data_IF_882884282774
#
_entry.id   IF_882884282774
#
_cell.length_a   1.000
_cell.length_b   1.000
_cell.length_c   1.000
_cell.angle_alpha   90.00
_cell.angle_beta   90.00
_cell.angle_gamma   90.00
#
_symmetry.space_group_name_H-M   'P 1'
#
loop_
_entity.id
_entity.type
_entity.pdbx_description
1 polymer ?
#
# COMPACT_ATOMS: atom_id res chain seq x y z
N UNK A 1 -19.14 4.08 -12.15
CA UNK A 1 -18.06 3.35 -12.39
C UNK A 1 -16.72 4.40 -11.75
N UNK A 2 -16.15 4.47 -10.39
CA UNK A 2 -15.52 4.99 -9.77
C UNK A 2 -13.88 4.85 -10.43
N UNK A 3 -13.30 5.79 -10.42
CA UNK A 3 -11.80 5.91 -10.97
C UNK A 3 -10.87 5.80 -9.54
N UNK A 4 -11.39 6.07 -8.27
CA UNK A 4 -10.67 5.65 -7.15
C UNK A 4 -10.96 4.67 -6.59
N UNK A 5 -9.64 3.79 -5.68
CA UNK A 5 -9.99 2.81 -4.96
C UNK A 5 -9.29 2.94 -3.93
N UNK A 6 -9.43 2.15 -2.93
CA UNK A 6 -9.17 2.01 -1.31
C UNK A 6 -8.40 1.10 -1.26
N UNK A 7 -7.41 0.58 -0.51
CA UNK A 7 -6.71 -0.72 -0.76
C UNK A 7 -6.26 -0.54 0.98
N UNK A 8 -6.81 -1.69 1.94
CA UNK A 8 -6.93 -2.32 2.86
C UNK A 8 -6.17 -3.32 2.95
N UNK A 9 -4.65 -3.81 3.52
CA UNK A 9 -4.34 -4.74 3.80
C UNK A 9 -3.55 -4.77 4.84
N UNK A 10 -3.79 -5.34 5.59
CA UNK A 10 -3.29 -5.80 7.37
C UNK A 10 -2.90 -7.10 6.76
N UNK A 11 -0.99 -7.38 7.38
CA UNK A 11 -0.19 -8.25 7.48
C UNK A 11 0.51 -8.93 8.46
N UNK A 12 1.45 -10.04 8.12
CA UNK A 12 2.15 -10.45 9.17
C UNK A 12 3.82 -10.92 8.51
N UNK A 13 4.53 -9.93 9.31
CA UNK A 13 6.28 -10.68 8.96
C UNK A 13 6.70 -11.88 9.40
N UNK A 14 7.04 -12.97 8.39
CA UNK A 14 7.57 -14.17 8.67
C UNK A 14 8.83 -14.29 9.57
N UNK A 15 9.30 -13.17 8.90
CA UNK A 15 11.02 -13.00 9.22
C UNK A 15 11.12 -11.24 9.15
N UNK A 16 11.87 -11.01 10.30
CA UNK A 16 12.18 -9.75 10.41
C UNK A 16 13.64 -9.31 11.26
N UNK A 17 14.34 -9.00 10.59
CA UNK A 17 15.89 -9.17 11.30
C UNK A 17 16.17 -8.19 11.51
N UNK A 18 15.42 -6.82 11.05
CA UNK A 18 15.84 -5.30 11.62
C UNK A 18 14.91 -4.67 12.44
N UNK A 19 13.69 -5.43 13.06
CA UNK A 19 12.78 -3.93 13.69
C UNK A 19 11.96 -5.17 14.85
N UNK A 20 12.79 -5.22 15.61
CA UNK A 20 11.83 -6.21 17.27
C UNK A 20 10.45 -5.88 17.09
N UNK A 21 10.18 -4.46 16.48
CA UNK A 21 9.04 -3.52 16.62
C UNK A 21 7.92 -4.27 16.18
N UNK A 22 7.68 -5.68 16.48
CA UNK A 22 5.83 -6.09 16.14
C UNK A 22 6.11 -7.11 14.76
N UNK A 23 5.65 -8.32 14.58
CA UNK A 23 5.21 -9.06 14.02
C UNK A 23 3.75 -8.44 13.05
N UNK A 24 3.07 -7.86 13.40
CA UNK A 24 2.25 -7.07 12.52
C UNK A 24 2.16 -5.69 11.71
N UNK A 25 2.06 -5.62 10.63
CA UNK A 25 2.08 -4.45 9.61
C UNK A 25 0.84 -4.58 8.94
N UNK A 26 0.52 -3.29 8.71
CA UNK A 26 -0.91 -2.89 8.35
C UNK A 26 -0.52 -1.39 6.69
N UNK A 27 -1.43 -1.65 5.87
CA UNK A 27 -1.46 -0.85 4.73
C UNK A 27 -2.41 -0.21 4.41
N UNK A 28 -2.60 1.28 4.20
CA UNK A 28 -3.60 1.76 3.81
C UNK A 28 -3.22 2.99 2.45
N UNK A 29 -3.97 2.15 1.61
CA UNK A 29 -3.72 3.13 0.22
C UNK A 29 -4.70 3.57 -0.91
N UNK A 30 -4.64 4.84 -1.24
CA UNK A 30 -5.54 5.15 -2.57
C UNK A 30 -4.77 5.12 -3.55
N UNK A 31 -6.08 4.89 -4.64
CA UNK A 31 -5.20 4.84 -5.84
C UNK A 31 -6.15 5.73 -6.65
N UNK A 32 -5.58 5.51 -7.83
CA UNK A 32 -6.18 6.42 -9.10
C UNK A 32 -5.76 6.30 -10.20
N UNK A 33 -7.11 6.20 -10.94
CA UNK A 33 -7.75 5.51 -12.46
C UNK A 33 -7.33 6.54 -13.55
N UNK A 34 -6.14 7.26 -13.84
CA UNK A 34 -6.07 7.88 -14.82
C UNK A 34 -6.47 7.61 -16.24
N UNK A 35 -6.46 6.09 -16.63
CA UNK A 35 -6.90 6.24 -17.72
C UNK A 35 -6.79 4.33 -18.00
N UNK A 36 -7.57 3.60 -19.16
CA UNK A 36 -7.49 2.29 -19.02
C UNK A 36 -6.23 1.86 -18.49
N UNK A 37 -4.97 2.48 -18.89
CA UNK A 37 -3.99 1.73 -19.07
C UNK A 37 -2.96 2.32 -17.78
N UNK A 38 -2.86 3.78 -17.53
CA UNK A 38 -2.17 4.18 -16.48
C UNK A 38 -2.95 4.46 -14.97
N UNK A 39 -2.32 4.01 -13.47
CA UNK A 39 -2.74 4.47 -12.55
C UNK A 39 -1.88 5.07 -11.88
N UNK A 40 -2.12 5.79 -10.65
CA UNK A 40 -1.19 6.61 -9.95
C UNK A 40 -2.01 6.52 -8.19
N UNK A 41 -1.38 6.13 -7.46
CA UNK A 41 -1.13 5.66 -6.03
C UNK A 41 -0.26 6.26 -5.01
N UNK A 42 -0.67 5.93 -3.75
CA UNK A 42 -0.35 6.87 -2.80
C UNK A 42 -0.84 5.78 -1.55
N UNK A 43 0.25 5.60 -0.54
CA UNK A 43 -0.34 4.61 0.56
C UNK A 43 0.93 4.68 1.91
N UNK A 44 0.32 4.78 3.11
CA UNK A 44 0.99 4.30 4.41
C UNK A 44 1.18 3.52 4.92
N UNK A 45 2.17 2.52 5.13
CA UNK A 45 2.18 1.69 5.83
C UNK A 45 2.95 2.07 7.20
N UNK A 46 2.68 1.12 7.94
CA UNK A 46 2.32 0.66 9.74
C UNK A 46 3.27 -0.32 9.80
N UNK A 47 4.04 -0.36 10.77
CA UNK A 47 4.51 -1.53 11.71
C UNK A 47 4.40 -1.54 13.27
N UNK A 48 3.59 -2.12 13.87
CA UNK A 48 2.48 -2.33 14.58
C UNK A 48 1.55 -1.21 14.51
N UNK A 49 0.31 -1.53 15.09
CA UNK A 49 -0.62 -0.82 15.22
C UNK A 49 -0.68 0.50 15.51
N UNK A 50 0.47 1.43 15.45
CA UNK A 50 0.90 2.38 16.08
C UNK A 50 1.98 3.62 14.92
N UNK A 51 2.71 3.34 14.40
CA UNK A 51 3.48 3.45 13.70
C UNK A 51 3.35 3.88 12.50
N UNK A 52 3.26 4.87 11.70
CA UNK A 52 2.95 4.91 10.38
C UNK A 52 4.61 5.72 10.05
N UNK A 53 5.42 4.27 9.68
CA UNK A 53 6.70 4.41 9.49
C UNK A 53 7.43 5.04 8.03
N UNK A 54 6.22 4.56 7.20
CA UNK A 54 6.72 4.70 5.45
C UNK A 54 5.36 5.54 5.00
N UNK A 55 5.65 6.04 4.16
CA UNK A 55 5.13 6.67 2.64
C UNK A 55 5.47 5.98 1.66
N UNK A 56 4.94 5.36 0.88
CA UNK A 56 4.92 4.91 -0.60
C UNK A 56 4.20 5.72 -1.42
N UNK A 57 4.41 6.11 -2.54
CA UNK A 57 3.86 6.60 -3.88
C UNK A 57 4.32 5.90 -5.06
N UNK A 58 3.83 5.37 -5.83
CA UNK A 58 3.26 4.88 -6.68
C UNK A 58 2.66 4.96 -8.41
N UNK A 59 3.55 4.86 -9.75
CA UNK A 59 2.64 4.66 -11.09
C UNK A 59 2.53 3.24 -11.17
N UNK A 60 1.76 2.77 -11.88
CA UNK A 60 1.35 1.45 -12.31
C UNK A 60 0.79 1.65 -13.73
N UNK A 61 1.27 0.73 -14.84
CA UNK A 61 0.92 0.08 -16.21
C UNK A 61 -0.37 -1.00 -16.40
N UNK A 62 -1.02 -0.78 -17.18
CA UNK A 62 -2.28 -2.06 -17.21
C UNK A 62 -2.01 -2.24 -18.79
N UNK A 63 -1.29 -3.29 -19.19
CA UNK A 63 -1.10 -4.13 -20.37
C UNK A 63 -2.43 -5.08 -21.25
N UNK A 64 -3.42 -4.73 -20.78
CA UNK A 64 -4.44 -5.32 -20.99
C UNK A 64 -5.17 -4.90 -21.77
N UNK A 65 -5.69 -5.38 -23.47
CA UNK A 65 -5.63 -4.90 -24.46
C UNK A 65 -7.32 -5.24 -24.31
#
# INVERSE_FOLDING_TARGET
MGKISYVFQPGFYVLNEFDKTGTVSNKLAVRYQINKHWMAGMAIKAHWFAIADFFEWGIGYNWRI
#
